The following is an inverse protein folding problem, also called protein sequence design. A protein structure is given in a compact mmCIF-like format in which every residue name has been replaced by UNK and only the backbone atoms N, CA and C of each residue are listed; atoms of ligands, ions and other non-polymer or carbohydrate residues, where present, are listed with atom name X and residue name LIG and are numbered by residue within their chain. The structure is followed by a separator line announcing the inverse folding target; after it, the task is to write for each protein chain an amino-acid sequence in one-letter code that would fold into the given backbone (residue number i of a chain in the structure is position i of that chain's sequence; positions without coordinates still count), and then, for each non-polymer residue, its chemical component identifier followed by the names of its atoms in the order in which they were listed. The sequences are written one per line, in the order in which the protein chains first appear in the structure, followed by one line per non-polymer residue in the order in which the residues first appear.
data_IF_526093531979
#
_entry.id   IF_526093531979
#
_cell.length_a   1.000
_cell.length_b   1.000
_cell.length_c   1.000
_cell.angle_alpha   90.00
_cell.angle_beta   90.00
_cell.angle_gamma   90.00
#
_symmetry.space_group_name_H-M   'P 1'
#
loop_
_entity.id
_entity.type
_entity.pdbx_description
1 polymer ?
#
# COMPACT_ATOMS: atom_id res chain seq x y z
N UNK A 1 -9.03 -28.34 58.60
CA UNK A 1 -10.74 -28.36 58.68
C UNK A 1 -10.68 -29.00 57.54
N UNK A 2 -10.84 -30.18 57.69
CA UNK A 2 -11.39 -31.08 56.74
C UNK A 2 -10.88 -30.82 54.69
N UNK A 3 -10.40 -31.79 54.31
CA UNK A 3 -10.10 -33.35 54.01
C UNK A 3 -11.51 -34.29 53.39
N UNK A 4 -11.41 -34.62 52.05
CA UNK A 4 -11.10 -36.12 51.81
C UNK A 4 -10.78 -35.87 49.97
N UNK A 5 -9.26 -36.98 49.81
CA UNK A 5 -8.84 -37.93 49.58
C UNK A 5 -10.00 -39.04 49.96
N UNK A 6 -9.74 -40.14 48.72
CA UNK A 6 -8.43 -40.73 47.52
C UNK A 6 -9.49 -41.92 47.34
N UNK A 7 -8.40 -42.72 46.42
CA UNK A 7 -7.85 -43.86 46.92
C UNK A 7 -7.21 -44.36 45.35
N UNK A 8 -5.59 -44.56 45.24
CA UNK A 8 -5.05 -45.37 44.07
C UNK A 8 -5.33 -46.63 44.69
N UNK A 9 -4.91 -48.01 44.05
CA UNK A 9 -3.67 -48.73 43.90
C UNK A 9 -4.66 -50.28 42.64
N UNK A 10 -4.03 -50.60 41.74
CA UNK A 10 -2.54 -51.07 41.50
C UNK A 10 -3.15 -52.56 41.24
N UNK A 11 -2.74 -52.80 39.96
CA UNK A 11 -2.23 -53.94 39.21
C UNK A 11 -2.51 -55.60 39.53
N UNK A 12 -3.37 -55.95 38.92
CA UNK A 12 -2.96 -58.00 39.06
C UNK A 12 -3.65 -58.72 37.65
N UNK A 13 -2.86 -59.04 36.43
CA UNK A 13 -2.95 -59.95 35.65
C UNK A 13 -2.34 -61.74 36.60
N UNK A 14 -2.91 -63.12 36.22
CA UNK A 14 -3.62 -63.32 34.98
C UNK A 14 -4.45 -65.03 35.89
N UNK A 15 -5.33 -65.20 35.16
CA UNK A 15 -5.65 -66.98 34.78
C UNK A 15 -6.84 -67.50 34.79
N UNK A 16 -7.03 -68.37 33.78
CA UNK A 16 -7.93 -69.96 34.28
C UNK A 16 -9.34 -69.26 33.62
N UNK A 17 -9.65 -69.86 32.23
CA UNK A 17 -9.95 -71.35 31.63
C UNK A 17 -11.42 -71.63 31.93
N UNK A 18 -12.44 -71.89 30.58
CA UNK A 18 -12.09 -73.19 30.25
C UNK A 18 -13.30 -73.23 28.97
N UNK A 19 -12.76 -74.64 27.67
CA UNK A 19 -13.75 -75.11 26.91
C UNK A 19 -14.63 -73.82 25.96
N UNK A 20 -14.34 -74.14 24.86
CA UNK A 20 -15.31 -75.18 23.41
C UNK A 20 -16.57 -74.52 23.31
N UNK A 21 -16.87 -74.78 21.85
CA UNK A 21 -17.57 -75.01 21.32
C UNK A 21 -17.62 -74.01 19.67
N UNK A 22 -16.86 -75.13 18.75
CA UNK A 22 -16.75 -74.48 17.28
C UNK A 22 -18.17 -74.10 16.95
N UNK A 23 -17.89 -73.02 15.48
CA UNK A 23 -18.84 -72.39 14.51
C UNK A 23 -18.15 -70.99 14.21
N UNK A 24 -17.70 -70.99 12.84
CA UNK A 24 -17.27 -70.17 12.43
C UNK A 24 -18.17 -68.91 11.89
N UNK A 25 -18.43 -67.82 12.55
CA UNK A 25 -19.32 -66.94 11.54
C UNK A 25 -17.95 -66.42 10.60
N UNK A 26 -18.67 -65.77 9.42
CA UNK A 26 -17.88 -65.31 8.07
C UNK A 26 -16.97 -63.77 8.81
N UNK A 27 -16.20 -63.79 8.48
CA UNK A 27 -14.85 -62.43 8.51
C UNK A 27 -15.89 -60.95 8.10
N UNK A 28 -16.09 -60.28 9.51
CA UNK A 28 -16.88 -59.33 9.21
C UNK A 28 -16.02 -58.33 8.73
N UNK A 29 -15.82 -57.37 7.16
CA UNK A 29 -15.05 -56.71 6.75
C UNK A 29 -14.44 -55.91 7.67
N UNK A 30 -13.74 -56.02 7.98
CA UNK A 30 -12.96 -54.53 8.20
C UNK A 30 -13.17 -53.57 7.84
N UNK A 31 -13.50 -52.18 8.42
CA UNK A 31 -13.59 -51.24 7.45
C UNK A 31 -12.35 -50.72 7.52
N UNK A 32 -11.20 -50.60 6.61
CA UNK A 32 -9.90 -49.73 6.88
C UNK A 32 -10.23 -48.70 7.08
N UNK A 33 -10.08 -48.07 8.80
CA UNK A 33 -9.86 -46.85 8.74
C UNK A 33 -8.86 -46.07 8.06
N UNK A 34 -9.42 -45.13 7.15
CA UNK A 34 -8.59 -44.27 6.62
C UNK A 34 -7.52 -42.92 7.25
N UNK A 35 -6.97 -43.73 8.29
CA UNK A 35 -5.63 -43.18 8.74
C UNK A 35 -5.08 -42.63 7.49
N UNK A 36 -4.81 -41.36 7.81
CA UNK A 36 -3.79 -40.41 7.13
C UNK A 36 -4.29 -39.71 5.54
N UNK A 37 -5.48 -39.52 5.63
CA UNK A 37 -5.56 -37.80 4.69
C UNK A 37 -4.41 -36.93 4.92
N UNK A 38 -4.41 -36.98 5.97
CA UNK A 38 -4.11 -35.19 6.35
C UNK A 38 -2.33 -35.63 6.73
N UNK A 39 -2.04 -36.41 6.15
CA UNK A 39 -0.33 -36.70 7.25
C UNK A 39 0.74 -36.97 6.13
N UNK A 40 0.27 -36.57 4.46
CA UNK A 40 1.04 -36.32 3.65
C UNK A 40 0.84 -34.54 4.04
N UNK A 41 1.62 -34.07 4.63
CA UNK A 41 2.42 -33.00 4.07
C UNK A 41 2.43 -32.73 2.62
N UNK A 42 1.61 -31.89 2.09
CA UNK A 42 2.02 -31.72 0.68
C UNK A 42 2.85 -30.81 0.28
N UNK A 43 4.28 -31.54 0.67
CA UNK A 43 5.45 -31.10 -0.09
C UNK A 43 5.04 -30.97 -1.55
N UNK A 44 4.32 -30.94 -2.33
CA UNK A 44 3.91 -30.88 -3.71
C UNK A 44 5.56 -30.13 -3.52
N UNK A 45 6.55 -30.58 -4.25
CA UNK A 45 7.80 -29.60 -5.03
C UNK A 45 7.16 -29.22 -6.09
N UNK A 46 7.54 -28.02 -5.79
CA UNK A 46 6.99 -26.69 -6.37
C UNK A 46 7.27 -26.62 -7.90
N UNK A 47 6.55 -27.98 -9.16
CA UNK A 47 7.02 -28.28 -10.12
C UNK A 47 6.84 -26.50 -11.30
N UNK A 48 6.64 -25.36 -10.91
CA UNK A 48 6.49 -24.67 -11.69
C UNK A 48 7.05 -23.21 -11.21
N UNK A 49 7.36 -22.38 -11.67
CA UNK A 49 8.00 -21.54 -11.41
C UNK A 49 7.15 -19.98 -11.33
N UNK A 50 7.66 -19.18 -11.23
CA UNK A 50 6.52 -17.69 -11.17
C UNK A 50 7.36 -15.97 -11.22
N UNK A 51 7.54 -15.77 -12.28
CA UNK A 51 7.43 -14.11 -12.89
C UNK A 51 6.48 -13.50 -12.86
N UNK A 52 6.57 -12.12 -12.60
CA UNK A 52 5.54 -11.05 -13.04
C UNK A 52 6.16 -10.28 -13.55
N UNK A 53 4.92 -9.26 -14.03
CA UNK A 53 5.27 -7.99 -14.80
C UNK A 53 4.11 -7.05 -14.12
N UNK A 54 4.74 -6.18 -13.80
CA UNK A 54 3.93 -4.47 -13.01
C UNK A 54 3.07 -3.93 -14.25
N UNK A 55 1.99 -3.87 -13.48
CA UNK A 55 0.95 -3.32 -14.42
C UNK A 55 1.60 -2.08 -14.93
N UNK A 56 2.15 -1.24 -14.38
CA UNK A 56 2.50 0.17 -14.78
C UNK A 56 4.07 -0.08 -16.30
N UNK A 57 4.31 -1.25 -16.24
CA UNK A 57 5.42 -1.18 -17.65
C UNK A 57 4.25 -1.36 -18.74
N UNK A 58 2.94 -1.28 -18.81
CA UNK A 58 2.29 -1.11 -19.84
C UNK A 58 1.81 0.40 -19.85
N UNK A 59 1.41 1.05 -20.49
CA UNK A 59 0.58 2.25 -21.55
C UNK A 59 -0.66 2.00 -20.37
N UNK A 60 -0.88 3.42 -19.92
CA UNK A 60 -2.35 3.74 -19.00
C UNK A 60 -3.30 3.31 -19.74
N UNK A 61 -3.34 3.40 -21.36
CA UNK A 61 -4.36 3.80 -22.34
C UNK A 61 -5.03 1.98 -22.62
N UNK A 62 -4.74 1.16 -22.07
CA UNK A 62 -4.13 -0.34 -22.15
C UNK A 62 -5.69 -0.85 -21.34
N UNK A 63 -6.69 -1.17 -21.12
CA UNK A 63 -7.01 -1.95 -19.99
C UNK A 63 -6.82 -3.37 -19.77
N UNK A 64 -6.99 -4.09 -18.26
CA UNK A 64 -6.15 -5.04 -18.28
C UNK A 64 -6.42 -5.67 -18.31
N UNK A 65 -7.53 -6.53 -19.33
CA UNK A 65 -8.45 -7.12 -20.40
C UNK A 65 -7.32 -7.55 -21.80
N UNK A 66 -7.13 -6.43 -22.31
CA UNK A 66 -5.96 -6.26 -23.20
C UNK A 66 -4.60 -6.36 -23.33
N UNK A 67 -4.32 -6.09 -21.70
CA UNK A 67 -2.95 -6.74 -21.47
C UNK A 67 -3.17 -7.97 -21.72
N UNK A 68 -3.92 -8.47 -21.26
CA UNK A 68 -3.61 -10.45 -20.69
C UNK A 68 -4.00 -10.80 -21.67
N UNK A 69 -4.82 -10.27 -23.02
CA UNK A 69 -5.15 -11.39 -24.03
C UNK A 69 -3.43 -10.92 -24.73
N UNK A 70 -3.03 -9.88 -24.93
CA UNK A 70 -1.87 -9.64 -25.53
C UNK A 70 -0.67 -10.60 -24.82
N UNK A 71 -0.57 -10.48 -23.53
CA UNK A 71 0.29 -11.85 -22.92
C UNK A 71 0.03 -13.26 -23.37
N UNK A 72 -1.70 -13.19 -23.36
CA UNK A 72 -1.91 -14.83 -23.70
C UNK A 72 -1.79 -15.22 -25.23
N UNK A 73 -1.46 -14.02 -25.84
CA UNK A 73 -1.23 -14.42 -27.01
C UNK A 73 0.09 -14.56 -27.28
N UNK A 74 1.28 -13.95 -26.31
CA UNK A 74 2.83 -13.93 -26.57
C UNK A 74 3.06 -14.92 -26.55
N UNK A 75 2.42 -15.68 -25.21
CA UNK A 75 2.82 -17.24 -24.39
C UNK A 75 2.23 -18.14 -25.16
N UNK A 76 1.15 -17.60 -25.72
CA UNK A 76 0.25 -19.46 -26.49
C UNK A 76 1.11 -20.78 -26.93
N UNK A 77 2.07 -19.92 -28.00
CA UNK A 77 3.26 -20.58 -28.51
C UNK A 77 3.99 -21.26 -28.23
N UNK A 78 4.20 -21.20 -26.42
CA UNK A 78 5.37 -21.53 -25.59
C UNK A 78 4.95 -22.48 -24.82
N UNK A 79 5.05 -23.52 -24.62
CA UNK A 79 4.68 -24.80 -24.62
C UNK A 79 5.46 -25.00 -23.03
N UNK A 80 6.22 -23.89 -22.38
CA UNK A 80 6.91 -23.87 -21.06
C UNK A 80 6.00 -23.10 -20.58
N UNK A 81 5.00 -22.36 -20.81
CA UNK A 81 4.19 -21.51 -20.05
C UNK A 81 2.72 -22.02 -19.99
N UNK A 82 2.74 -22.18 -18.38
CA UNK A 82 1.22 -22.35 -17.82
C UNK A 82 0.59 -21.90 -17.63
N UNK A 83 0.64 -21.04 -17.35
CA UNK A 83 -0.65 -20.21 -17.30
C UNK A 83 -0.21 -18.05 -17.43
N UNK A 84 -0.80 -17.18 -17.54
CA UNK A 84 -0.84 -16.01 -17.08
C UNK A 84 -2.06 -15.34 -16.19
N UNK A 85 -2.29 -14.97 -15.83
CA UNK A 85 -3.56 -14.32 -14.62
C UNK A 85 -2.99 -13.40 -14.33
N UNK A 86 -3.77 -12.21 -14.18
CA UNK A 86 -3.81 -10.89 -13.40
C UNK A 86 -3.87 -10.78 -12.00
N UNK A 87 -2.91 -10.43 -11.16
CA UNK A 87 -3.20 -10.25 -9.29
C UNK A 87 -3.19 -8.90 -8.71
N UNK A 88 -3.21 -8.89 -7.64
CA UNK A 88 -3.17 -7.25 -6.86
C UNK A 88 -2.90 -7.89 -5.48
N UNK A 89 -2.14 -6.75 -5.23
CA UNK A 89 -1.91 -6.50 -3.61
C UNK A 89 -1.91 -5.13 -3.35
N UNK A 90 -2.87 -5.13 -2.47
CA UNK A 90 -3.22 -3.56 -2.42
C UNK A 90 -3.45 -2.51 -3.62
N UNK A 91 -2.72 -1.77 -3.88
CA UNK A 91 -2.61 -0.77 -4.62
C UNK A 91 -1.69 -1.06 -6.18
N UNK A 92 -1.02 -2.44 -5.85
CA UNK A 92 0.04 -3.17 -6.55
C UNK A 92 -0.33 -3.65 -7.99
N UNK A 93 -1.28 -3.56 -8.98
CA UNK A 93 -1.59 -4.91 -9.84
C UNK A 93 0.04 -5.31 -10.85
N UNK A 94 -0.84 -6.56 -10.97
CA UNK A 94 0.52 -7.18 -12.11
C UNK A 94 -0.14 -8.96 -12.53
N UNK A 95 0.77 -8.95 -13.70
CA UNK A 95 0.54 -9.63 -14.42
C UNK A 95 1.48 -10.84 -14.09
N UNK A 96 1.48 -12.18 -13.37
CA UNK A 96 2.04 -13.13 -13.24
C UNK A 96 1.86 -14.38 -14.20
N UNK A 97 3.42 -14.98 -14.89
CA UNK A 97 3.45 -15.96 -15.38
C UNK A 97 3.83 -17.01 -14.88
N UNK A 98 3.15 -18.27 -14.37
CA UNK A 98 3.52 -19.36 -14.11
C UNK A 98 4.43 -20.64 -15.37
N UNK A 99 5.93 -20.86 -15.25
CA UNK A 99 6.21 -21.63 -16.30
C UNK A 99 6.78 -22.90 -15.56
N UNK A 100 7.18 -23.93 -16.39
CA UNK A 100 7.26 -25.43 -16.03
C UNK A 100 8.38 -25.33 -15.41
N UNK A 101 9.96 -24.77 -15.80
CA UNK A 101 10.68 -25.18 -15.80
C UNK A 101 11.53 -23.89 -15.09
N UNK A 102 13.01 -23.84 -14.40
CA UNK A 102 13.52 -23.03 -13.51
C UNK A 102 14.37 -21.74 -15.16
N UNK A 103 14.95 -22.87 -15.72
CA UNK A 103 15.77 -22.23 -17.11
C UNK A 103 14.67 -21.32 -17.65
N UNK A 104 13.58 -21.52 -18.22
CA UNK A 104 12.70 -20.92 -18.92
C UNK A 104 12.33 -19.72 -18.14
N UNK A 105 12.40 -19.44 -16.92
CA UNK A 105 12.00 -18.63 -15.85
C UNK A 105 13.39 -17.27 -16.19
N UNK A 106 14.15 -17.82 -16.29
CA UNK A 106 15.72 -17.39 -16.38
C UNK A 106 15.85 -16.40 -17.48
N UNK A 107 15.44 -17.39 -18.37
CA UNK A 107 15.90 -16.85 -19.61
C UNK A 107 15.07 -15.43 -19.99
N UNK A 108 13.54 -15.56 -19.60
CA UNK A 108 12.77 -14.38 -19.71
C UNK A 108 12.44 -13.60 -18.79
N UNK A 109 13.20 -13.38 -17.89
CA UNK A 109 13.58 -12.82 -16.88
C UNK A 109 15.18 -11.96 -17.82
N UNK A 110 15.62 -12.09 -18.37
CA UNK A 110 17.25 -12.12 -19.04
C UNK A 110 17.00 -11.37 -20.12
N UNK A 111 16.14 -12.17 -21.06
CA UNK A 111 15.77 -11.14 -22.45
C UNK A 111 14.67 -10.92 -22.94
N UNK A 112 13.28 -10.98 -22.34
CA UNK A 112 12.37 -10.53 -22.13
C UNK A 112 11.57 -10.83 -23.18
N UNK A 113 10.18 -11.46 -23.92
CA UNK A 113 9.65 -11.22 -24.84
C UNK A 113 10.07 -10.38 -25.93
N UNK A 114 10.53 -10.64 -27.65
CA UNK A 114 10.80 -9.15 -28.70
C UNK A 114 9.13 -8.24 -28.38
N UNK A 115 7.58 -9.30 -28.61
CA UNK A 115 6.67 -8.64 -28.35
C UNK A 115 6.36 -7.33 -27.34
N UNK A 116 6.84 -7.87 -26.01
CA UNK A 116 6.80 -7.20 -24.86
C UNK A 116 7.67 -5.30 -24.94
N UNK A 117 8.15 -5.25 -25.93
CA UNK A 117 8.87 -3.74 -26.29
C UNK A 117 9.63 -3.29 -25.04
N UNK A 118 10.61 -3.92 -24.14
CA UNK A 118 11.10 -3.55 -23.18
C UNK A 118 10.75 -3.77 -21.62
N UNK A 119 9.21 -4.39 -21.77
CA UNK A 119 8.76 -4.95 -20.40
C UNK A 119 10.12 -5.79 -19.72
N UNK A 120 10.00 -5.55 -18.34
CA UNK A 120 10.86 -6.10 -18.16
C UNK A 120 10.21 -7.22 -16.68
N UNK A 121 10.71 -8.36 -17.08
CA UNK A 121 9.93 -9.75 -16.16
C UNK A 121 10.37 -9.97 -14.62
N UNK A 122 9.49 -9.88 -13.51
CA UNK A 122 10.39 -10.46 -12.34
C UNK A 122 10.34 -11.40 -12.24
N UNK A 123 11.56 -12.36 -11.18
CA UNK A 123 11.31 -13.26 -10.24
C UNK A 123 9.90 -12.98 -9.41
N UNK A 124 8.77 -14.04 -9.07
CA UNK A 124 7.71 -13.62 -8.12
C UNK A 124 8.59 -13.82 -6.85
N UNK A 125 9.08 -13.00 -6.15
CA UNK A 125 9.75 -12.91 -4.69
C UNK A 125 8.95 -12.10 -4.06
N UNK A 126 8.81 -12.17 -2.59
CA UNK A 126 8.55 -11.36 -1.37
C UNK A 126 8.99 -9.85 -1.80
N UNK A 127 10.52 -10.06 -1.74
CA UNK A 127 11.24 -9.03 -1.50
C UNK A 127 11.45 -8.15 -3.33
N UNK A 128 11.35 -8.68 -4.06
CA UNK A 128 10.86 -8.09 -5.20
C UNK A 128 9.42 -7.09 -5.19
N UNK A 129 8.34 -7.19 -4.90
CA UNK A 129 7.22 -7.22 -5.10
C UNK A 129 7.36 -6.44 -3.99
N UNK A 130 7.95 -6.24 -2.66
CA UNK A 130 7.97 -5.17 -1.50
C UNK A 130 8.91 -4.10 -2.05
N UNK A 131 10.09 -4.40 -2.24
CA UNK A 131 11.25 -3.51 -3.15
C UNK A 131 10.50 -2.52 -4.32
N UNK A 132 9.83 -3.51 -5.36
CA UNK A 132 8.82 -2.49 -6.48
C UNK A 132 7.52 -1.51 -5.44
N UNK A 133 6.62 -1.94 -4.75
CA UNK A 133 6.30 -0.96 -3.97
C UNK A 133 6.66 -0.26 -3.02
N UNK A 134 7.58 -0.21 -2.56
CA UNK A 134 8.48 1.08 -1.92
C UNK A 134 8.51 1.49 -3.37
N UNK A 135 9.57 1.67 -4.21
CA UNK A 135 9.51 2.11 -5.07
C UNK A 135 8.48 3.46 -5.79
N UNK A 136 7.51 2.64 -6.27
CA UNK A 136 6.32 3.33 -6.49
C UNK A 136 5.44 4.21 -5.32
N UNK A 137 5.71 3.56 -3.99
CA UNK A 137 5.39 4.92 -3.44
C UNK A 137 6.44 5.61 -2.66
N UNK A 138 7.36 5.92 -2.71
CA UNK A 138 9.12 7.07 -3.04
C UNK A 138 8.67 7.83 -4.05
N UNK A 139 8.54 7.26 -4.76
CA UNK A 139 8.19 8.47 -6.41
C UNK A 139 6.97 8.96 -6.32
N UNK A 140 5.46 8.66 -5.35
CA UNK A 140 4.53 8.93 -5.52
C UNK A 140 4.63 10.28 -3.99
N UNK A 141 5.82 10.13 -3.35
CA UNK A 141 5.94 10.55 -2.32
C UNK A 141 6.67 11.78 -2.88
N UNK A 142 7.48 11.56 -3.74
CA UNK A 142 8.94 12.45 -4.03
C UNK A 142 7.98 13.93 -5.06
N UNK A 143 6.85 12.95 -5.67
CA UNK A 143 6.11 14.10 -6.35
C UNK A 143 5.01 14.95 -6.06
N UNK A 144 4.71 14.71 -4.75
CA UNK A 144 3.41 15.42 -3.87
C UNK A 144 3.80 16.43 -2.73
N UNK A 145 3.67 17.25 -3.36
CA UNK A 145 3.93 18.90 -2.11
C UNK A 145 2.38 18.97 -1.54
N UNK A 146 2.37 19.57 -0.72
CA UNK A 146 1.16 19.99 0.70
C UNK A 146 1.76 21.90 0.65
N UNK A 147 0.53 22.31 0.34
CA UNK A 147 0.24 23.71 0.99
C UNK A 147 -0.50 24.09 2.53
N UNK A 148 -0.07 24.35 3.28
CA UNK A 148 -0.90 24.81 4.33
C UNK A 148 -1.11 26.18 4.06
N UNK A 149 -1.94 26.35 5.43
CA UNK A 149 -2.17 27.90 5.88
C UNK A 149 -2.91 28.69 4.77
N UNK A 150 -3.74 28.01 4.17
CA UNK A 150 -4.38 28.97 2.90
C UNK A 150 -5.78 29.56 3.28
N UNK A 151 -5.91 30.57 3.10
CA UNK A 151 -7.32 31.56 3.38
C UNK A 151 -8.02 30.39 2.91
N UNK A 152 -9.65 30.44 3.56
CA UNK A 152 -10.27 29.37 3.03
C UNK A 152 -11.35 29.96 2.10
N UNK A 153 -10.91 31.24 1.68
CA UNK A 153 -12.00 31.98 0.75
C UNK A 153 -10.80 32.81 -0.31
N UNK A 154 -9.59 32.13 -0.60
CA UNK A 154 -8.88 32.14 -1.25
C UNK A 154 -8.89 31.06 -2.40
N UNK A 155 -9.06 31.69 -3.75
CA UNK A 155 -9.23 31.36 -5.14
C UNK A 155 -7.86 29.79 -5.13
N UNK A 156 -8.00 29.03 -4.97
CA UNK A 156 -6.80 27.80 -5.53
C UNK A 156 -6.52 27.80 -6.98
N UNK A 157 -7.07 27.96 -7.80
CA UNK A 157 -6.92 28.13 -9.05
C UNK A 157 -5.86 29.24 -9.54
N UNK A 158 -5.89 30.18 -8.58
CA UNK A 158 -4.89 31.31 -9.01
C UNK A 158 -3.26 30.95 -8.37
N UNK A 159 -3.48 30.10 -7.28
CA UNK A 159 -2.61 29.45 -6.58
C UNK A 159 -1.84 28.34 -7.56
N UNK A 160 -2.54 27.81 -8.14
CA UNK A 160 -2.05 26.48 -9.40
C UNK A 160 -1.43 27.15 -10.56
N UNK A 161 -2.06 28.04 -11.10
CA UNK A 161 -1.72 28.93 -12.01
C UNK A 161 -0.37 29.79 -11.63
N UNK A 162 -0.20 30.29 -10.71
CA UNK A 162 1.07 30.90 -9.71
C UNK A 162 2.18 30.08 -9.88
N UNK A 163 2.02 28.50 -9.50
CA UNK A 163 3.14 27.19 -9.56
C UNK A 163 3.31 26.78 -10.60
N UNK A 164 2.44 26.84 -11.28
CA UNK A 164 2.41 25.98 -12.70
C UNK A 164 3.25 26.98 -13.51
N UNK A 165 3.51 28.22 -13.65
CA UNK A 165 3.93 29.31 -14.00
C UNK A 165 5.66 29.38 -13.73
N UNK A 166 5.54 29.14 -11.86
CA UNK A 166 6.67 29.28 -11.55
C UNK A 166 7.56 27.81 -12.25
N UNK A 167 6.96 26.56 -11.93
CA UNK A 167 7.57 25.32 -12.04
C UNK A 167 8.16 25.19 -13.75
N UNK A 168 7.06 25.80 -14.54
CA UNK A 168 6.81 25.52 -16.09
C UNK A 168 6.98 23.65 -16.01
N UNK A 169 6.56 23.08 -14.96
CA UNK A 169 5.98 21.57 -15.12
C UNK A 169 4.43 21.28 -15.03
N UNK A 170 4.09 20.34 -15.28
CA UNK A 170 2.72 19.53 -15.29
C UNK A 170 2.23 19.09 -13.69
N UNK A 171 1.12 19.51 -13.32
CA UNK A 171 0.41 19.04 -12.19
C UNK A 171 -0.49 18.14 -12.89
N UNK A 172 -0.62 16.43 -12.51
CA UNK A 172 -1.22 15.67 -12.80
C UNK A 172 -2.85 15.84 -12.12
N UNK A 173 -2.76 16.29 -10.70
CA UNK A 173 -4.33 16.43 -9.80
C UNK A 173 -3.40 17.24 -8.72
N UNK A 174 -4.73 18.04 -8.13
CA UNK A 174 -4.72 18.97 -7.15
C UNK A 174 -5.91 18.41 -6.40
N UNK A 175 -5.76 18.30 -4.84
CA UNK A 175 -6.71 18.03 -4.14
C UNK A 175 -7.19 19.38 -2.93
N UNK A 176 -8.17 20.15 -2.81
CA UNK A 176 -8.50 20.98 -1.87
C UNK A 176 -8.90 20.14 -0.59
N UNK A 177 -8.86 20.53 0.65
CA UNK A 177 -9.08 20.02 1.91
C UNK A 177 -9.21 20.92 2.79
N UNK A 178 -10.75 20.98 3.36
CA UNK A 178 -10.66 22.08 4.68
C UNK A 178 -10.80 20.90 5.79
N UNK A 179 -10.09 21.51 7.16
CA UNK A 179 -10.87 20.97 8.17
C UNK A 179 -12.09 20.85 8.22
N UNK A 180 -12.54 19.90 9.32
CA UNK A 180 -14.22 19.54 9.90
C UNK A 180 -13.79 20.99 11.14
N UNK A 181 -15.43 21.47 11.16
CA UNK A 181 -15.59 22.05 12.34
C UNK A 181 -15.06 21.70 13.93
N UNK A 182 -14.44 22.28 14.31
CA UNK A 182 -14.09 22.05 15.67
C UNK A 182 -15.11 22.20 16.84
N UNK A 183 -16.01 21.40 17.68
CA UNK A 183 -16.65 21.58 18.64
C UNK A 183 -15.90 21.72 19.93
N UNK A 184 -16.04 22.90 20.87
CA UNK A 184 -15.41 23.36 21.93
C UNK A 184 -16.68 22.87 23.26
N UNK A 185 -15.52 21.82 24.02
CA UNK A 185 -16.92 21.41 25.00
C UNK A 185 -17.45 22.91 25.56
N UNK A 186 -17.16 24.19 25.87
CA UNK A 186 -18.62 25.13 26.19
C UNK A 186 -19.32 25.18 25.45
N UNK A 187 -19.95 25.56 25.91
CA UNK A 187 -21.58 25.49 24.91
C UNK A 187 -22.09 27.33 24.68
N UNK A 188 -22.53 27.98 24.35
CA UNK A 188 -23.32 29.19 23.96
C UNK A 188 -23.89 29.87 25.29
N UNK A 189 -24.34 30.93 25.55
CA UNK A 189 -25.48 32.01 25.81
C UNK A 189 -27.02 31.04 26.17
N UNK A 190 -27.14 30.27 24.73
CA UNK A 190 -28.25 29.44 24.40
C UNK A 190 -28.87 27.99 24.60
N UNK A 191 -27.31 27.20 25.27
CA UNK A 191 -26.88 25.93 25.97
C UNK A 191 -26.82 24.92 24.34
N UNK A 192 -26.31 25.86 23.34
CA UNK A 192 -26.06 24.87 22.02
C UNK A 192 -24.18 24.48 22.22
N UNK A 193 -23.97 24.15 21.31
CA UNK A 193 -22.50 23.33 21.02
C UNK A 193 -22.17 24.85 20.22
N UNK A 194 -20.68 24.84 20.44
CA UNK A 194 -20.16 26.13 20.02
C UNK A 194 -19.27 25.78 18.92
N UNK A 195 -19.23 25.84 17.48
CA UNK A 195 -18.11 25.45 16.58
C UNK A 195 -17.43 26.37 15.97
N UNK A 196 -16.10 26.41 15.89
CA UNK A 196 -14.98 26.94 15.52
C UNK A 196 -15.06 26.77 13.92
N UNK A 197 -15.27 27.64 12.96
CA UNK A 197 -14.80 27.30 11.43
C UNK A 197 -13.43 27.35 11.62
N UNK A 198 -12.84 26.48 10.42
CA UNK A 198 -12.06 26.58 9.92
C UNK A 198 -11.53 27.85 9.13
N UNK A 199 -10.53 28.57 9.57
CA UNK A 199 -9.94 30.21 9.28
C UNK A 199 -8.81 29.71 7.40
N UNK A 200 -8.68 28.18 7.58
CA UNK A 200 -7.55 28.31 6.75
C UNK A 200 -7.85 26.73 6.01
N UNK A 201 -7.38 26.42 4.96
CA UNK A 201 -7.47 24.99 4.20
C UNK A 201 -5.82 24.72 3.82
N UNK A 202 -6.42 23.68 3.33
CA UNK A 202 -4.90 22.90 2.41
C UNK A 202 -4.87 22.45 1.24
N UNK A 203 -3.99 22.47 0.57
CA UNK A 203 -4.18 22.21 -1.01
C UNK A 203 -3.12 20.94 -1.08
N UNK A 204 -3.59 19.77 -2.03
CA UNK A 204 -2.63 18.89 -2.16
C UNK A 204 -1.90 18.85 -3.47
N UNK A 205 -1.26 18.57 -4.05
CA UNK A 205 -0.71 18.70 -5.96
C UNK A 205 0.17 17.98 -5.61
N UNK A 206 -0.52 17.08 -6.91
CA UNK A 206 0.66 15.96 -7.46
C UNK A 206 1.32 16.71 -9.08
N UNK A 207 2.36 16.46 -8.91
CA UNK A 207 3.21 16.99 -10.63
C UNK A 207 3.78 15.59 -11.02
N UNK A 208 4.00 15.87 -12.12
CA UNK A 208 4.53 14.52 -13.38
C UNK A 208 5.66 14.41 -12.91
N UNK A 209 6.36 15.35 -12.46
CA UNK A 209 8.07 15.33 -12.94
C UNK A 209 8.25 15.83 -11.13
N UNK A 210 9.29 15.08 -10.42
CA UNK A 210 9.86 15.52 -9.11
C UNK A 210 10.62 16.53 -9.29
N UNK A 211 11.07 17.12 -10.64
CA UNK A 211 12.03 18.06 -10.45
C UNK A 211 10.58 19.21 -10.15
N UNK A 212 9.45 19.40 -10.43
CA UNK A 212 8.88 20.39 -9.57
C UNK A 212 8.43 20.34 -8.35
N UNK A 213 8.63 19.59 -7.73
CA UNK A 213 8.29 19.53 -6.32
C UNK A 213 9.78 19.62 -5.39
N UNK A 214 10.95 18.99 -6.00
CA UNK A 214 12.36 19.37 -5.61
C UNK A 214 12.24 20.85 -5.49
N UNK A 215 11.63 21.69 -7.06
CA UNK A 215 12.39 23.16 -7.07
C UNK A 215 11.25 23.63 -6.13
N UNK A 216 10.02 23.51 -5.81
CA UNK A 216 9.19 24.21 -4.46
C UNK A 216 9.94 24.06 -3.07
N UNK A 217 10.42 23.01 -2.62
CA UNK A 217 10.91 22.63 -1.51
C UNK A 217 12.54 23.20 -1.08
N UNK A 218 13.26 23.39 -2.56
CA UNK A 218 14.45 24.32 -2.38
C UNK A 218 14.47 25.82 -2.54
N UNK A 219 13.41 26.36 -2.66
CA UNK A 219 12.45 27.79 -2.42
C UNK A 219 12.34 27.95 -1.11
N UNK A 220 11.82 29.22 -0.79
CA UNK A 220 11.22 29.40 0.50
C UNK A 220 9.85 28.31 0.48
N UNK A 221 10.09 28.66 2.15
CA UNK A 221 9.53 27.83 3.09
C UNK A 221 7.92 27.94 2.86
N UNK A 222 7.62 28.99 2.33
CA UNK A 222 6.25 29.42 1.93
C UNK A 222 6.34 30.48 0.65
N UNK A 223 4.71 30.64 0.43
CA UNK A 223 4.19 31.11 -0.69
C UNK A 223 3.57 32.45 -0.04
N UNK A 224 3.69 33.76 -0.61
CA UNK A 224 2.79 34.93 -0.59
C UNK A 224 2.06 34.61 -1.79
N UNK A 225 0.57 35.11 -0.65
CA UNK A 225 -0.79 35.51 -1.43
C UNK A 225 -1.76 36.18 -0.82
N UNK A 226 -2.02 37.24 -1.49
CA UNK A 226 -2.56 38.63 -0.74
C UNK A 226 -1.86 39.27 0.22
N UNK A 227 -2.65 39.04 1.56
CA UNK A 227 -1.64 40.02 2.72
C UNK A 227 -1.48 38.73 3.46
N UNK A 228 -1.27 37.58 3.21
CA UNK A 228 -1.19 36.53 3.77
C UNK A 228 -0.49 35.24 3.14
N UNK A 229 0.40 34.11 3.43
CA UNK A 229 1.14 33.82 3.42
C UNK A 229 1.02 31.78 3.96
N UNK A 230 1.36 31.15 2.65
CA UNK A 230 0.63 29.86 2.60
C UNK A 230 2.13 28.88 2.75
N UNK A 231 2.04 28.00 3.69
CA UNK A 231 3.13 27.35 3.69
C UNK A 231 3.49 25.72 2.90
N UNK A 232 4.40 25.41 2.49
CA UNK A 232 5.02 24.39 1.69
C UNK A 232 5.79 23.49 2.16
N UNK A 233 5.01 22.35 2.31
CA UNK A 233 5.85 21.16 2.85
C UNK A 233 5.64 19.75 2.07
N UNK A 234 6.53 19.47 2.21
CA UNK A 234 6.63 17.77 1.45
C UNK A 234 5.39 16.86 1.60
N UNK A 235 4.99 16.47 0.47
CA UNK A 235 4.21 14.82 0.49
C UNK A 235 4.39 14.27 1.89
N UNK A 236 5.64 13.94 2.05
CA UNK A 236 5.62 12.16 2.88
C UNK A 236 5.86 13.24 4.04
N UNK A 237 5.51 13.50 5.36
CA UNK A 237 5.67 13.57 6.96
C UNK A 237 7.25 12.91 7.28
N UNK A 238 7.39 11.86 6.76
CA UNK A 238 9.18 11.18 7.05
C UNK A 238 10.10 12.05 6.43
N UNK A 239 9.88 13.06 5.20
CA UNK A 239 10.65 13.87 4.49
C UNK A 239 11.68 14.92 5.63
N UNK A 240 12.99 15.09 5.76
CA UNK A 240 13.35 15.61 6.50
C UNK A 240 13.28 17.19 6.34
N UNK A 241 12.99 18.27 4.99
CA UNK A 241 12.36 19.15 5.37
C UNK A 241 11.17 19.54 6.13
N UNK A 242 10.08 18.09 5.65
CA UNK A 242 8.94 17.99 6.53
C UNK A 242 8.83 18.38 8.47
N UNK A 243 10.25 17.52 8.68
CA UNK A 243 10.68 18.13 10.16
C UNK A 243 10.87 19.41 10.19
N UNK A 244 11.66 19.51 9.60
CA UNK A 244 12.91 21.16 9.61
C UNK A 244 11.46 22.21 9.61
N UNK A 245 10.34 22.09 9.06
CA UNK A 245 9.88 23.13 8.67
C UNK A 245 8.44 23.27 9.56
N UNK A 246 8.50 21.75 10.54
CA UNK A 246 7.63 21.60 11.51
C UNK A 246 8.07 21.47 13.05
N UNK A 247 9.10 21.71 12.97
CA UNK A 247 9.63 21.50 14.23
C UNK A 247 9.40 22.48 15.76
N UNK A 248 9.59 23.49 14.86
CA UNK A 248 9.96 24.74 15.85
C UNK A 248 8.57 25.69 15.30
N UNK A 249 8.36 26.50 15.92
CA UNK A 249 7.11 27.27 15.91
C UNK A 249 7.58 28.56 17.24
N UNK A 250 7.51 29.76 16.79
CA UNK A 250 7.16 30.72 17.86
C UNK A 250 6.06 31.78 17.55
N UNK A 251 5.92 32.30 19.27
CA UNK A 251 4.71 32.67 19.56
C UNK A 251 5.00 34.66 19.29
N UNK A 252 4.72 35.28 18.15
CA UNK A 252 4.77 36.52 18.50
C UNK A 252 4.34 37.42 19.18
N UNK A 253 4.07 38.62 19.78
CA UNK A 253 3.13 39.25 20.55
C UNK A 253 3.17 40.66 20.54
N UNK A 254 2.03 41.80 20.71
CA UNK A 254 2.52 42.86 20.53
C UNK A 254 2.45 43.93 19.36
N UNK A 255 1.68 42.49 17.80
CA UNK A 255 1.53 43.45 16.82
C UNK A 255 0.54 44.08 16.86
N UNK A 256 0.49 45.64 16.04
CA UNK A 256 -0.09 46.09 15.80
C UNK A 256 -1.63 45.95 14.90
N UNK A 257 -3.07 45.78 15.37
CA UNK A 257 -4.05 44.98 14.46
C UNK A 257 -3.79 45.30 13.18
N UNK A 258 -3.54 45.98 12.49
CA UNK A 258 -3.04 45.89 10.92
C UNK A 258 -1.89 45.37 10.85
N UNK A 259 -1.06 44.22 11.61
CA UNK A 259 -0.11 43.25 11.25
C UNK A 259 -0.61 42.93 10.15
N UNK A 260 -0.01 42.43 9.01
CA UNK A 260 -0.04 41.44 7.74
C UNK A 260 1.20 40.53 7.88
N UNK A 261 1.15 39.71 7.15
CA UNK A 261 2.23 38.78 6.98
C UNK A 261 3.57 39.77 6.27
N UNK A 262 3.11 40.62 5.29
CA UNK A 262 4.46 40.71 4.68
C UNK A 262 4.89 42.20 5.27
N UNK A 263 4.53 42.12 7.13
CA UNK A 263 4.86 43.45 7.83
C UNK A 263 5.98 42.42 8.70
N UNK A 264 5.60 41.17 8.11
CA UNK A 264 6.47 40.29 8.95
C UNK A 264 7.59 40.00 8.00
N UNK A 265 7.62 39.82 6.69
CA UNK A 265 9.18 39.72 6.01
C UNK A 265 10.13 41.04 6.16
N UNK A 266 11.24 40.75 6.34
CA UNK A 266 12.73 41.25 6.06
C UNK A 266 12.92 42.09 4.70
#
# INVERSE_FOLDING_TARGET
MDIEFTVNSDTQHPLEGSTSINGNPPPIEEIHMIDNIFSASNIQAQTSFEGFIPRDSFPTKLTDKEILQKLNNIFVRDKDVIKVRSLKKMTFKYYMITVSTKDKLSHLIKTSPPELQNVKIYEYTQHNIDTLIERKLQLQDNTIIKILDIPINYDVTLLIKQITDATGKRIITYKETKKPLQKIQNRNKKDQPIFIKPIYKQLIISFEDKAAADYLLEQDWCIAIEDSVARILPGNPKHPIYTQRTSTFYKITGLPLNTNAKDLSL
#
